data_IF_298245790469
#
_entry.id   IF_298245790469
#
_cell.length_a   1.000
_cell.length_b   1.000
_cell.length_c   1.000
_cell.angle_alpha   90.00
_cell.angle_beta   90.00
_cell.angle_gamma   90.00
#
_symmetry.space_group_name_H-M   'P 1'
#
loop_
_entity.id
_entity.type
_entity.pdbx_description
1 polymer ?
#
# COMPACT_ATOMS: atom_id res chain seq x y z
N UNK A 1 -11.25 63.39 4.53
CA UNK A 1 -10.13 63.18 2.76
C UNK A 1 -9.83 61.55 2.65
N UNK A 2 -10.53 61.05 1.99
CA UNK A 2 -10.23 59.55 1.38
C UNK A 2 -9.25 58.94 0.69
N UNK A 3 -7.82 58.22 1.39
CA UNK A 3 -6.88 58.28 1.16
C UNK A 3 -7.24 56.87 0.16
N UNK A 4 -6.49 57.22 -0.97
CA UNK A 4 -6.46 55.54 -2.09
C UNK A 4 -5.35 55.10 -1.86
N UNK A 5 -5.45 53.94 -1.90
CA UNK A 5 -4.42 52.71 -1.23
C UNK A 5 -3.23 52.63 -2.34
N UNK A 6 -2.18 52.72 -1.68
CA UNK A 6 -0.77 52.34 -2.83
C UNK A 6 -0.74 51.93 -3.57
N UNK A 7 -1.54 50.78 -3.80
CA UNK A 7 -1.29 49.61 -4.38
C UNK A 7 -2.49 49.89 -5.37
N UNK A 8 -3.78 50.67 -5.28
CA UNK A 8 -4.42 50.96 -6.74
C UNK A 8 -3.58 52.11 -7.32
N UNK A 9 -2.56 53.29 -6.73
CA UNK A 9 -1.99 54.23 -7.41
C UNK A 9 -0.87 53.13 -8.32
N UNK A 10 -0.31 51.96 -7.95
CA UNK A 10 0.74 51.52 -8.23
C UNK A 10 -0.03 50.72 -9.35
N UNK A 11 -0.84 49.89 -9.27
CA UNK A 11 -1.68 49.54 -10.56
C UNK A 11 -2.08 50.54 -11.82
N UNK A 12 -2.27 51.64 -11.24
CA UNK A 12 -3.46 52.70 -12.07
C UNK A 12 -1.84 53.19 -13.18
N UNK A 13 -0.77 53.46 -12.42
CA UNK A 13 0.44 53.40 -13.01
C UNK A 13 0.81 52.58 -14.27
N UNK A 14 1.22 51.57 -13.81
CA UNK A 14 1.48 50.09 -14.70
C UNK A 14 0.37 50.29 -15.64
N UNK A 15 -0.64 50.15 -15.74
CA UNK A 15 -2.02 50.34 -16.94
C UNK A 15 -1.20 51.69 -17.40
N UNK A 16 -0.85 52.53 -17.05
CA UNK A 16 -0.94 53.75 -17.58
C UNK A 16 0.72 53.66 -18.93
N UNK A 17 1.47 52.58 -18.02
CA UNK A 17 2.91 52.60 -18.82
C UNK A 17 2.43 51.56 -20.12
N UNK A 18 1.87 50.87 -19.50
CA UNK A 18 1.67 49.68 -20.78
C UNK A 18 0.65 50.56 -21.51
N UNK A 19 -0.56 51.24 -21.62
CA UNK A 19 -0.93 52.19 -23.16
C UNK A 19 0.16 53.09 -23.25
N UNK A 20 0.57 53.65 -22.69
CA UNK A 20 1.95 53.99 -23.36
C UNK A 20 2.72 53.49 -24.32
N UNK A 21 3.18 52.17 -23.67
CA UNK A 21 4.02 51.45 -24.69
C UNK A 21 3.44 51.26 -26.38
N UNK A 22 2.08 50.59 -25.68
CA UNK A 22 1.23 50.02 -27.07
C UNK A 22 1.17 51.14 -28.25
N UNK A 23 0.90 52.78 -27.24
CA UNK A 23 1.05 53.69 -28.24
C UNK A 23 1.96 54.06 -29.26
N UNK A 24 3.40 54.16 -28.30
CA UNK A 24 4.55 54.01 -29.00
C UNK A 24 4.87 53.10 -29.94
N UNK A 25 4.82 51.69 -29.81
CA UNK A 25 4.71 50.70 -30.81
C UNK A 25 3.66 50.81 -31.94
N UNK A 26 2.60 50.74 -31.88
CA UNK A 26 1.37 51.23 -33.32
C UNK A 26 2.32 52.34 -34.00
N UNK A 27 2.64 53.63 -33.77
CA UNK A 27 3.84 54.44 -34.54
C UNK A 27 4.75 53.83 -35.13
N UNK A 28 5.39 53.01 -34.75
CA UNK A 28 6.48 52.44 -34.92
C UNK A 28 6.71 51.28 -36.30
N UNK A 29 4.88 51.32 -36.82
CA UNK A 29 4.95 50.16 -37.32
C UNK A 29 4.02 50.60 -38.89
N UNK A 30 4.27 51.84 -39.31
CA UNK A 30 3.98 52.45 -40.36
C UNK A 30 5.39 52.86 -41.31
N UNK A 31 5.84 51.79 -42.01
CA UNK A 31 6.92 52.05 -42.59
C UNK A 31 6.62 53.18 -43.78
N UNK A 32 7.25 54.02 -44.22
CA UNK A 32 7.81 54.95 -44.56
C UNK A 32 8.40 54.65 -45.88
N UNK A 33 7.91 55.14 -47.34
CA UNK A 33 8.84 54.23 -48.53
C UNK A 33 10.37 54.94 -48.52
N UNK A 34 11.17 54.48 -47.28
CA UNK A 34 12.91 54.87 -47.23
C UNK A 34 13.61 53.24 -46.67
N UNK A 35 12.80 52.10 -47.13
CA UNK A 35 13.42 50.76 -47.01
C UNK A 35 14.61 50.44 -47.82
N UNK A 36 14.70 51.32 -48.76
CA UNK A 36 15.44 50.80 -50.24
C UNK A 36 16.78 51.86 -50.60
N UNK A 37 16.76 52.61 -48.94
CA UNK A 37 18.23 53.26 -49.35
C UNK A 37 19.28 52.04 -48.99
N UNK A 38 20.33 51.35 -49.74
CA UNK A 38 21.22 50.31 -49.12
C UNK A 38 21.93 51.14 -48.49
N UNK A 39 22.16 50.30 -46.94
CA UNK A 39 22.55 51.15 -45.78
C UNK A 39 23.96 51.36 -46.51
N UNK A 40 24.96 52.53 -45.99
CA UNK A 40 26.37 52.55 -45.86
C UNK A 40 26.91 51.47 -45.36
N UNK A 41 28.02 51.52 -45.38
CA UNK A 41 28.84 50.16 -44.66
C UNK A 41 29.12 51.17 -43.12
N UNK A 42 28.99 52.08 -43.10
CA UNK A 42 29.89 52.44 -41.26
C UNK A 42 28.25 52.13 -40.85
N UNK A 43 26.49 52.66 -41.47
CA UNK A 43 25.50 52.32 -40.77
C UNK A 43 25.50 50.90 -40.40
N UNK A 44 25.92 50.13 -41.35
CA UNK A 44 25.96 48.19 -40.74
C UNK A 44 26.88 48.13 -39.71
N UNK A 45 27.83 49.04 -39.72
CA UNK A 45 28.95 48.23 -38.77
C UNK A 45 28.09 49.08 -37.15
N UNK A 46 27.56 49.90 -37.23
CA UNK A 46 26.54 50.69 -36.23
C UNK A 46 25.56 49.51 -35.60
N UNK A 47 24.71 49.08 -36.78
CA UNK A 47 23.96 48.33 -36.32
C UNK A 47 24.15 47.08 -35.90
N UNK A 48 25.45 46.73 -36.56
CA UNK A 48 26.21 45.18 -36.15
C UNK A 48 26.68 45.43 -34.10
N UNK A 49 27.03 46.51 -34.06
CA UNK A 49 27.31 47.03 -32.69
C UNK A 49 26.36 46.88 -31.81
N UNK A 50 25.17 47.81 -32.01
CA UNK A 50 23.81 47.70 -31.38
C UNK A 50 23.70 46.61 -31.07
N UNK A 51 23.35 45.43 -32.32
CA UNK A 51 23.35 43.77 -31.77
C UNK A 51 24.23 43.47 -31.09
N UNK A 52 25.28 43.16 -30.97
CA UNK A 52 26.40 42.81 -30.49
C UNK A 52 26.28 43.31 -28.86
N UNK A 53 25.96 44.55 -28.48
CA UNK A 53 25.50 44.80 -27.40
C UNK A 53 24.31 44.19 -26.60
N UNK A 54 23.06 43.85 -27.45
CA UNK A 54 21.75 43.37 -27.14
C UNK A 54 22.18 42.37 -27.05
N UNK A 55 23.34 41.23 -27.62
CA UNK A 55 23.37 40.23 -27.76
C UNK A 55 24.03 39.58 -26.38
N UNK A 56 25.11 40.25 -26.12
CA UNK A 56 25.86 40.34 -24.83
C UNK A 56 24.61 40.49 -23.30
N UNK A 57 24.22 41.57 -23.99
CA UNK A 57 22.99 41.93 -22.63
C UNK A 57 22.63 40.65 -22.15
N UNK A 58 21.64 40.14 -23.49
CA UNK A 58 21.12 39.22 -23.51
C UNK A 58 21.37 37.59 -22.79
N UNK A 59 22.81 37.71 -23.21
CA UNK A 59 23.43 36.47 -22.62
C UNK A 59 23.98 36.35 -21.30
N UNK A 60 24.12 37.06 -20.63
CA UNK A 60 24.43 37.99 -19.33
C UNK A 60 23.16 37.39 -18.74
N UNK A 61 21.56 37.88 -19.56
CA UNK A 61 20.79 37.60 -18.53
C UNK A 61 20.44 36.10 -18.75
N UNK A 62 20.64 35.61 -19.74
CA UNK A 62 20.10 33.82 -20.08
C UNK A 62 21.67 33.61 -18.84
N UNK A 63 22.92 33.56 -18.84
CA UNK A 63 23.41 32.92 -17.96
C UNK A 63 22.86 33.25 -16.37
N UNK A 64 22.40 34.58 -15.88
CA UNK A 64 21.81 34.83 -14.84
C UNK A 64 20.55 33.55 -14.40
N UNK A 65 19.76 33.68 -15.57
CA UNK A 65 18.64 32.69 -15.24
C UNK A 65 19.36 30.93 -15.32
N UNK A 66 20.03 31.04 -15.87
CA UNK A 66 20.60 29.36 -15.65
C UNK A 66 21.50 29.14 -14.03
N UNK A 67 21.77 29.79 -13.62
CA UNK A 67 22.42 29.99 -12.32
C UNK A 67 21.36 29.67 -11.49
N UNK A 68 20.54 30.56 -11.71
CA UNK A 68 19.51 30.28 -10.79
C UNK A 68 18.73 28.91 -10.67
N UNK A 69 18.30 28.52 -12.11
CA UNK A 69 18.24 27.48 -12.39
C UNK A 69 18.73 25.97 -11.37
N UNK A 70 19.69 26.24 -12.22
CA UNK A 70 20.81 25.43 -11.01
C UNK A 70 20.83 25.60 -9.55
N UNK A 71 20.33 26.47 -9.31
CA UNK A 71 20.51 26.67 -7.67
C UNK A 71 19.39 26.50 -6.80
N UNK A 72 18.15 26.33 -7.51
CA UNK A 72 16.62 25.98 -7.30
C UNK A 72 16.69 24.37 -7.71
N UNK A 73 16.79 23.61 -7.71
CA UNK A 73 17.07 22.32 -8.34
C UNK A 73 16.46 22.06 -6.75
N UNK A 74 15.35 20.89 -6.40
CA UNK A 74 14.55 20.88 -5.55
C UNK A 74 15.75 19.90 -4.67
N UNK A 75 16.67 20.20 -3.78
CA UNK A 75 17.26 19.01 -2.54
C UNK A 75 16.43 17.78 -2.74
N UNK A 76 16.23 16.78 -3.32
CA UNK A 76 15.05 15.72 -2.71
C UNK A 76 15.46 15.33 -1.29
N UNK A 77 15.21 15.34 -0.50
CA UNK A 77 15.36 15.15 0.84
C UNK A 77 15.22 13.65 0.98
N UNK A 78 16.28 13.02 1.15
CA UNK A 78 16.56 11.82 1.55
C UNK A 78 15.89 11.37 2.50
N UNK A 79 15.41 10.08 2.22
CA UNK A 79 14.48 9.02 3.11
C UNK A 79 15.61 8.59 3.82
N UNK A 80 15.88 9.00 5.78
CA UNK A 80 16.81 8.47 6.82
C UNK A 80 15.47 7.41 7.72
N UNK A 81 16.55 5.95 7.39
CA UNK A 81 15.76 5.19 7.91
C UNK A 81 14.69 4.06 7.24
N UNK A 82 14.16 2.93 7.65
CA UNK A 82 13.84 2.01 7.12
C UNK A 82 12.55 2.65 6.29
N UNK A 83 12.66 2.17 5.42
CA UNK A 83 11.65 2.32 3.71
C UNK A 83 10.79 1.07 3.04
N UNK A 84 9.71 1.19 3.29
CA UNK A 84 8.68 0.62 2.67
C UNK A 84 8.26 1.16 1.50
N UNK A 85 8.77 0.33 -0.11
CA UNK A 85 7.94 0.87 -1.10
C UNK A 85 7.28 0.36 -1.45
N UNK A 86 6.06 0.63 -2.17
CA UNK A 86 4.80 0.20 -2.81
C UNK A 86 4.58 0.35 -3.98
N UNK A 87 4.81 -0.64 -5.24
CA UNK A 87 4.60 -0.40 -6.69
C UNK A 87 3.57 -1.83 -7.11
N UNK A 88 2.58 -0.63 -7.61
CA UNK A 88 1.19 -1.18 -8.53
C UNK A 88 1.79 -1.49 -9.79
N UNK A 89 1.81 -2.92 -10.58
CA UNK A 89 1.84 -2.68 -12.09
C UNK A 89 0.52 -3.77 -12.78
N UNK A 90 0.42 -3.42 -13.46
CA UNK A 90 -0.96 -4.43 -14.78
C UNK A 90 -0.37 -5.61 -14.89
N UNK A 91 -0.84 -6.09 -14.46
CA UNK A 91 -0.43 -7.84 -14.86
C UNK A 91 -1.44 -8.74 -15.47
N UNK A 92 -1.07 -9.64 -16.56
CA UNK A 92 -2.15 -10.60 -16.85
C UNK A 92 -2.45 -11.39 -15.79
N UNK A 93 -3.61 -11.62 -15.98
CA UNK A 93 -4.88 -12.18 -14.99
C UNK A 93 -4.61 -13.96 -15.18
N UNK A 94 -3.52 -14.18 -14.60
CA UNK A 94 -3.02 -15.74 -14.72
C UNK A 94 -4.19 -16.82 -14.70
N UNK A 95 -4.68 -18.08 -14.98
CA UNK A 95 -5.63 -18.99 -14.58
C UNK A 95 -5.35 -19.42 -13.38
N UNK A 96 -5.82 -19.76 -12.10
CA UNK A 96 -6.22 -20.35 -11.07
C UNK A 96 -6.02 -21.98 -11.86
N UNK A 97 -4.19 -22.48 -11.50
CA UNK A 97 -4.52 -23.62 -11.33
C UNK A 97 -5.54 -24.55 -10.31
N UNK A 98 -6.49 -24.81 -11.06
CA UNK A 98 -7.65 -25.57 -10.37
C UNK A 98 -9.16 -25.52 -11.25
N UNK A 99 -9.40 -24.95 -12.19
CA UNK A 99 -10.53 -24.41 -12.96
C UNK A 99 -9.59 -25.31 -14.62
N UNK A 100 -9.48 -27.00 -14.43
CA UNK A 100 -9.84 -27.86 -15.23
C UNK A 100 -10.28 -27.56 -16.41
N UNK A 101 -9.75 -26.78 -17.39
CA UNK A 101 -10.44 -26.48 -19.02
C UNK A 101 -10.88 -28.00 -19.34
N UNK A 102 -12.22 -27.93 -19.52
CA UNK A 102 -12.97 -29.13 -19.65
C UNK A 102 -12.50 -29.15 -21.67
N UNK A 103 -11.51 -29.98 -21.44
CA UNK A 103 -10.86 -30.61 -23.03
C UNK A 103 -12.55 -31.21 -23.75
N UNK A 104 -13.46 -30.75 -24.39
CA UNK A 104 -14.30 -31.40 -25.38
C UNK A 104 -13.50 -31.51 -26.44
N UNK A 105 -13.53 -33.30 -26.00
CA UNK A 105 -13.27 -33.82 -26.95
C UNK A 105 -14.36 -34.51 -27.51
N UNK A 106 -14.68 -34.54 -28.96
CA UNK A 106 -14.83 -35.00 -29.98
C UNK A 106 -16.08 -33.92 -30.84
N UNK A 107 -15.63 -33.83 -32.63
CA UNK A 107 -15.10 -34.46 -33.10
C UNK A 107 -15.32 -33.89 -34.59
N UNK A 108 -14.28 -33.95 -35.68
CA UNK A 108 -14.54 -34.10 -37.29
C UNK A 108 -14.51 -32.87 -37.57
N UNK A 109 -13.05 -32.71 -37.93
CA UNK A 109 -12.61 -32.04 -39.88
C UNK A 109 -13.66 -31.21 -40.58
N UNK A 110 -13.18 -30.03 -40.57
CA UNK A 110 -13.30 -29.61 -41.97
C UNK A 110 -12.39 -28.29 -42.68
N UNK A 111 -11.42 -27.94 -43.28
CA UNK A 111 -10.88 -27.23 -43.92
C UNK A 111 -10.00 -25.96 -43.19
N UNK A 112 -8.64 -25.68 -43.66
CA UNK A 112 -7.56 -24.29 -43.15
C UNK A 112 -7.70 -23.33 -43.99
N UNK A 113 -8.71 -22.70 -43.64
CA UNK A 113 -8.57 -20.89 -43.79
C UNK A 113 -9.41 -19.94 -42.85
N UNK A 114 -8.62 -19.15 -42.14
CA UNK A 114 -8.99 -18.01 -41.52
C UNK A 114 -9.66 -17.62 -41.10
N UNK A 115 -9.44 -17.84 -39.61
CA UNK A 115 -10.08 -17.29 -38.11
C UNK A 115 -9.36 -16.84 -37.12
N UNK A 116 -9.15 -15.08 -37.62
CA UNK A 116 -9.60 -14.29 -36.08
C UNK A 116 -8.79 -14.70 -34.90
N UNK A 117 -8.01 -13.73 -34.26
CA UNK A 117 -7.60 -13.53 -32.78
C UNK A 117 -8.34 -14.56 -31.70
N UNK A 118 -7.61 -15.04 -31.47
CA UNK A 118 -8.78 -16.35 -30.60
C UNK A 118 -8.76 -15.33 -28.99
N UNK A 119 -9.62 -15.07 -28.77
CA UNK A 119 -10.38 -13.39 -27.90
C UNK A 119 -10.72 -14.67 -26.38
N UNK A 120 -9.65 -15.56 -26.06
CA UNK A 120 -8.89 -15.87 -24.60
C UNK A 120 -9.02 -13.96 -24.07
N UNK A 121 -10.20 -13.92 -22.80
CA UNK A 121 -10.00 -13.01 -22.17
C UNK A 121 -8.88 -12.99 -21.10
N UNK A 122 -8.02 -12.47 -21.62
CA UNK A 122 -6.26 -11.97 -21.40
C UNK A 122 -6.93 -10.79 -20.24
N UNK A 123 -7.47 -10.75 -19.48
CA UNK A 123 -7.87 -9.73 -18.68
C UNK A 123 -6.42 -9.51 -17.71
N UNK A 124 -6.54 -8.13 -17.02
CA UNK A 124 -5.29 -7.77 -16.69
C UNK A 124 -5.90 -7.27 -15.58
N UNK A 125 -5.18 -7.87 -14.44
CA UNK A 125 -5.14 -7.47 -13.11
C UNK A 125 -3.94 -6.71 -12.30
N UNK A 126 -4.49 -5.31 -11.57
CA UNK A 126 -3.36 -4.77 -10.56
C UNK A 126 -2.71 -5.74 -9.98
N UNK A 127 -1.24 -5.89 -9.33
CA UNK A 127 -0.22 -6.45 -8.63
C UNK A 127 0.39 -5.42 -7.99
N UNK A 128 -0.08 -5.35 -7.16
CA UNK A 128 0.76 -4.63 -6.12
C UNK A 128 2.02 -5.25 -5.03
N UNK A 129 3.06 -4.89 -5.11
CA UNK A 129 4.25 -4.96 -4.78
C UNK A 129 4.86 -4.35 -3.95
N UNK A 130 5.07 -4.68 -2.03
CA UNK A 130 5.61 -4.05 -1.28
C UNK A 130 7.17 -4.92 -1.06
N UNK A 131 7.62 -3.54 -1.25
CA UNK A 131 9.50 -3.88 -0.97
C UNK A 131 9.96 -3.09 0.49
N UNK A 132 10.38 -4.37 1.10
CA UNK A 132 10.89 -3.38 2.90
C UNK A 132 12.38 -3.47 2.34
N UNK A 133 13.04 -2.62 3.14
CA UNK A 133 14.51 -1.96 2.88
C UNK A 133 15.36 -2.81 3.81
N UNK A 134 14.72 -2.96 4.91
CA UNK A 134 15.04 -4.37 6.26
C UNK A 134 14.42 -5.12 6.76
N UNK A 135 14.89 -6.23 6.97
CA UNK A 135 13.99 -7.74 7.21
C UNK A 135 13.35 -7.46 8.73
N UNK A 136 14.25 -6.39 9.77
CA UNK A 136 13.55 -6.47 10.86
C UNK A 136 11.66 -5.64 10.70
N UNK A 137 11.77 -4.77 9.26
CA UNK A 137 10.22 -4.05 9.63
C UNK A 137 9.31 -4.98 9.03
N UNK A 138 9.91 -5.87 7.62
CA UNK A 138 8.95 -6.99 8.26
C UNK A 138 8.47 -7.87 8.59
N UNK A 139 9.41 -8.47 8.86
CA UNK A 139 9.25 -9.24 10.66
C UNK A 139 7.99 -9.03 11.41
N UNK A 140 8.20 -7.43 11.58
CA UNK A 140 7.31 -6.71 12.64
C UNK A 140 5.80 -6.41 12.04
N UNK A 141 5.67 -6.24 10.63
CA UNK A 141 4.63 -5.55 9.89
C UNK A 141 3.88 -6.86 9.51
N UNK A 142 4.65 -8.02 9.40
CA UNK A 142 4.16 -9.48 8.87
C UNK A 142 4.52 -10.76 10.40
N UNK A 143 4.18 -10.28 11.30
CA UNK A 143 4.42 -11.64 12.31
C UNK A 143 4.14 -12.63 11.97
N UNK A 144 5.04 -13.94 12.06
CA UNK A 144 4.40 -14.95 11.58
C UNK A 144 3.83 -15.80 12.73
N UNK A 145 2.58 -15.81 11.77
CA UNK A 145 1.32 -16.62 12.81
C UNK A 145 2.16 -17.64 13.54
N UNK A 146 2.10 -18.14 14.29
CA UNK A 146 2.48 -19.51 15.31
C UNK A 146 1.16 -20.24 14.63
N UNK A 147 1.69 -21.54 13.82
CA UNK A 147 0.95 -22.39 13.10
C UNK A 147 -0.61 -22.82 14.40
N UNK A 148 -1.54 -22.60 14.04
CA UNK A 148 -3.05 -22.99 15.03
C UNK A 148 -2.30 -24.17 15.45
N UNK A 149 -2.74 -24.28 16.97
CA UNK A 149 -2.51 -25.48 17.48
C UNK A 149 -3.42 -26.49 16.86
N UNK A 150 -3.14 -27.68 16.97
CA UNK A 150 -4.08 -28.76 16.24
C UNK A 150 -4.96 -29.18 17.33
N UNK A 151 -6.17 -28.90 16.67
CA UNK A 151 -7.63 -29.02 17.43
C UNK A 151 -7.32 -30.07 18.16
N UNK A 152 -7.41 -30.23 19.40
CA UNK A 152 -7.51 -31.60 20.21
C UNK A 152 -8.78 -32.28 19.81
N UNK A 153 -8.68 -33.39 19.23
CA UNK A 153 -9.73 -34.29 19.38
C UNK A 153 -10.04 -35.32 20.12
N UNK A 154 -11.23 -35.03 21.29
CA UNK A 154 -11.26 -35.75 22.41
C UNK A 154 -11.62 -37.35 21.89
N UNK A 155 -11.47 -38.04 22.79
CA UNK A 155 -10.98 -39.46 22.53
C UNK A 155 -12.47 -39.85 23.13
N UNK A 156 -12.90 -40.54 22.49
CA UNK A 156 -14.33 -41.58 22.82
C UNK A 156 -13.97 -42.56 23.76
N UNK A 157 -14.46 -42.75 25.30
CA UNK A 157 -14.45 -43.85 26.20
C UNK A 157 -14.31 -44.77 26.70
N UNK A 158 -15.70 -45.51 25.29
CA UNK A 158 -15.80 -46.69 24.84
C UNK A 158 -15.21 -47.46 23.62
N UNK A 159 -14.73 -46.11 22.81
CA UNK A 159 -14.03 -46.97 21.53
C UNK A 159 -12.53 -46.63 21.36
N UNK A 160 -12.16 -45.30 22.03
CA UNK A 160 -10.42 -44.45 21.99
C UNK A 160 -10.44 -44.11 21.10
N UNK A 161 -11.37 -44.12 20.12
CA UNK A 161 -11.30 -43.43 19.06
C UNK A 161 -11.30 -42.00 18.76
N UNK A 162 -11.34 -41.13 18.17
CA UNK A 162 -11.29 -39.67 17.99
C UNK A 162 -12.84 -39.48 17.59
N UNK A 163 -13.82 -38.73 18.86
CA UNK A 163 -15.26 -38.26 19.14
C UNK A 163 -15.71 -37.49 17.82
N UNK A 164 -16.65 -37.83 17.49
CA UNK A 164 -17.14 -36.76 16.50
C UNK A 164 -18.31 -36.41 16.82
N UNK A 165 -19.04 -36.69 17.82
CA UNK A 165 -20.05 -35.92 18.45
C UNK A 165 -19.86 -35.75 20.30
N UNK A 166 -20.64 -35.19 20.55
CA UNK A 166 -20.91 -35.16 22.03
C UNK A 166 -22.02 -35.67 22.53
N UNK A 167 -22.20 -35.69 23.77
CA UNK A 167 -23.98 -36.42 24.06
C UNK A 167 -24.42 -34.89 24.88
N UNK A 168 -25.75 -34.58 24.85
CA UNK A 168 -26.20 -33.54 24.82
C UNK A 168 -26.13 -34.03 26.90
N UNK A 169 -26.86 -34.84 27.58
CA UNK A 169 -26.86 -34.91 28.72
C UNK A 169 -25.93 -35.45 29.65
N UNK A 170 -24.78 -36.24 29.09
CA UNK A 170 -23.85 -36.45 29.48
C UNK A 170 -22.16 -36.10 29.37
N UNK A 171 -22.40 -35.29 28.21
CA UNK A 171 -21.24 -34.42 27.81
C UNK A 171 -20.24 -35.04 27.59
N UNK A 172 -20.31 -36.36 27.62
CA UNK A 172 -19.24 -37.41 27.36
C UNK A 172 -19.17 -37.49 25.66
N UNK A 173 -17.47 -37.09 25.15
CA UNK A 173 -17.65 -37.38 23.43
C UNK A 173 -17.52 -39.18 23.14
N UNK A 174 -17.97 -39.17 21.84
CA UNK A 174 -18.25 -40.35 21.71
C UNK A 174 -18.36 -40.20 19.80
N UNK A 175 -17.73 -41.50 19.39
CA UNK A 175 -17.45 -41.57 17.81
C UNK A 175 -18.57 -42.76 17.29
N UNK A 176 -19.24 -43.70 17.81
CA UNK A 176 -20.46 -44.18 16.99
C UNK A 176 -21.55 -44.26 17.90
N UNK A 177 -22.82 -44.69 17.01
CA UNK A 177 -23.62 -45.09 17.16
C UNK A 177 -23.73 -46.36 18.66
N UNK A 178 -23.15 -47.05 18.47
CA UNK A 178 -22.64 -48.37 19.74
C UNK A 178 -22.29 -47.43 20.51
N UNK A 179 -21.26 -46.71 20.95
CA UNK A 179 -20.48 -46.24 21.79
C UNK A 179 -21.82 -45.11 22.73
N UNK A 180 -22.67 -44.15 21.56
CA UNK A 180 -23.67 -43.44 22.54
C UNK A 180 -24.63 -44.53 23.15
N UNK A 181 -25.31 -45.50 22.62
CA UNK A 181 -26.15 -46.62 23.32
C UNK A 181 -25.26 -47.01 24.80
N UNK A 182 -24.16 -47.26 24.82
CA UNK A 182 -23.05 -48.16 25.82
C UNK A 182 -23.40 -46.41 26.59
N UNK A 183 -22.95 -45.36 26.48
CA UNK A 183 -22.56 -44.00 27.24
C UNK A 183 -23.61 -44.00 28.10
N UNK A 184 -25.29 -44.06 26.80
CA UNK A 184 -26.64 -43.98 27.74
C UNK A 184 -27.01 -45.14 28.60
N UNK A 185 -26.76 -45.65 28.15
CA UNK A 185 -27.13 -47.29 29.23
C UNK A 185 -26.55 -47.18 30.75
N UNK A 186 -25.40 -46.94 30.52
CA UNK A 186 -24.50 -46.79 31.92
C UNK A 186 -25.22 -45.60 32.48
N UNK A 187 -25.04 -44.51 31.78
CA UNK A 187 -25.68 -43.05 32.10
C UNK A 187 -27.49 -43.47 33.11
N UNK A 188 -28.00 -44.73 32.56
CA UNK A 188 -29.45 -45.00 33.04
C UNK A 188 -28.97 -45.72 34.44
N UNK A 189 -27.97 -46.46 34.47
CA UNK A 189 -27.68 -47.45 35.53
C UNK A 189 -27.31 -46.78 36.05
N UNK A 190 -26.54 -45.37 36.33
CA UNK A 190 -25.97 -44.46 37.28
C UNK A 190 -26.51 -43.99 37.77
N UNK A 191 -27.94 -43.48 37.23
CA UNK A 191 -29.29 -42.73 38.11
C UNK A 191 -29.75 -43.65 38.89
N UNK A 192 -30.53 -44.56 38.32
CA UNK A 192 -31.31 -45.69 39.15
C UNK A 192 -30.39 -46.18 40.70
N UNK A 193 -28.53 -46.67 40.13
CA UNK A 193 -27.99 -46.20 41.29
C UNK A 193 -28.20 -45.24 42.63
N UNK A 194 -27.54 -44.10 41.80
CA UNK A 194 -27.32 -43.16 42.81
C UNK A 194 -28.06 -41.57 42.31
N UNK A 195 -29.18 -41.90 42.46
CA UNK A 195 -30.20 -40.75 41.94
C UNK A 195 -30.03 -39.83 40.88
N UNK A 196 -30.85 -38.74 41.05
CA UNK A 196 -30.50 -38.02 39.56
C UNK A 196 -29.23 -36.97 40.09
N UNK A 197 -28.10 -36.58 39.26
CA UNK A 197 -27.20 -35.72 39.66
C UNK A 197 -28.28 -34.38 39.47
N UNK A 198 -27.79 -33.99 40.88
CA UNK A 198 -29.07 -32.73 40.82
C UNK A 198 -28.30 -31.39 39.73
N UNK A 199 -29.11 -30.86 39.16
CA UNK A 199 -28.77 -29.77 38.00
C UNK A 199 -28.26 -28.44 38.76
N UNK A 200 -26.85 -28.61 39.45
CA UNK A 200 -26.53 -26.84 39.95
C UNK A 200 -26.62 -26.33 38.56
N UNK A 201 -27.45 -24.59 38.57
CA UNK A 201 -27.13 -23.59 37.60
C UNK A 201 -25.44 -22.60 37.56
N UNK A 202 -24.95 -22.97 36.55
CA UNK A 202 -24.18 -21.56 36.66
C UNK A 202 -24.56 -19.96 37.05
N UNK A 203 -23.51 -19.99 37.84
CA UNK A 203 -23.80 -18.61 37.97
C UNK A 203 -24.12 -17.79 39.74
N UNK A 204 -23.20 -17.93 40.54
CA UNK A 204 -22.96 -17.39 41.25
C UNK A 204 -21.61 -16.02 41.87
N UNK A 205 -21.12 -14.86 41.40
CA UNK A 205 -20.41 -14.38 41.50
C UNK A 205 -20.04 -14.49 43.58
N UNK A 206 -18.65 -14.14 44.08
CA UNK A 206 -19.13 -13.51 45.13
C UNK A 206 -18.02 -12.90 45.02
N UNK A 207 -18.87 -11.73 45.40
CA UNK A 207 -18.19 -10.09 45.96
C UNK A 207 -17.21 -10.41 46.54
N UNK A 208 -15.74 -9.59 45.80
CA UNK A 208 -14.90 -8.65 46.73
C UNK A 208 -14.33 -9.04 47.84
N UNK A 209 -13.09 -9.19 47.42
CA UNK A 209 -11.78 -9.07 48.41
C UNK A 209 -10.55 -8.94 47.54
N UNK A 210 -10.02 -8.12 47.59
CA UNK A 210 -8.61 -7.52 47.22
C UNK A 210 -7.60 -8.60 45.89
N UNK A 211 -7.39 -8.33 44.86
CA UNK A 211 -5.89 -8.95 44.44
C UNK A 211 -4.99 -8.56 45.15
N UNK A 212 -3.79 -8.80 46.02
CA UNK A 212 -2.83 -8.40 45.97
C UNK A 212 -1.67 -8.81 45.46
N UNK A 213 -0.35 -8.11 44.17
CA UNK A 213 0.35 -8.75 43.24
C UNK A 213 1.24 -9.68 44.07
N UNK A 214 1.24 -11.22 43.48
CA UNK A 214 1.90 -11.86 43.37
C UNK A 214 3.36 -11.54 42.64
N UNK A 215 4.35 -11.88 43.01
CA UNK A 215 5.55 -11.48 43.13
C UNK A 215 5.67 -12.84 41.68
N UNK A 216 6.40 -12.28 40.81
CA UNK A 216 7.15 -13.13 39.40
C UNK A 216 7.88 -13.94 40.13
N UNK A 217 7.67 -15.65 39.73
CA UNK A 217 8.78 -16.55 40.22
C UNK A 217 10.20 -16.02 39.68
N UNK A 218 11.22 -16.22 40.60
CA UNK A 218 12.76 -16.33 40.42
C UNK A 218 13.19 -17.43 39.35
N UNK A 219 13.91 -17.25 38.26
CA UNK A 219 14.61 -18.13 37.48
C UNK A 219 15.56 -18.53 37.94
N UNK A 220 16.03 -19.55 38.87
CA UNK A 220 17.39 -19.98 39.00
C UNK A 220 18.03 -20.10 38.19
N UNK A 221 19.47 -19.39 37.62
CA UNK A 221 20.33 -19.86 36.78
C UNK A 221 21.54 -20.76 37.61
N UNK A 222 21.64 -22.16 37.02
CA UNK A 222 22.70 -23.11 37.94
C UNK A 222 24.21 -22.19 37.00
N UNK A 223 24.79 -21.81 37.16
CA UNK A 223 26.57 -21.08 36.69
C UNK A 223 27.11 -22.70 36.82
N UNK A 224 27.65 -23.31 36.26
CA UNK A 224 28.38 -24.52 36.35
C UNK A 224 29.70 -23.39 36.11
N UNK A 225 30.63 -23.26 37.44
CA UNK A 225 32.02 -23.06 36.77
C UNK A 225 33.01 -24.79 36.73
N UNK A 226 33.33 -24.54 35.71
CA UNK A 226 34.72 -25.49 35.26
C UNK A 226 35.93 -25.09 35.83
N UNK A 227 36.39 -25.67 37.02
CA UNK A 227 37.69 -25.39 37.19
C UNK A 227 39.04 -26.18 35.93
N UNK A 228 39.54 -25.08 35.16
CA UNK A 228 40.84 -25.22 34.71
C UNK A 228 42.34 -25.56 35.37
N UNK A 229 42.13 -27.20 34.88
CA UNK A 229 43.73 -27.81 35.73
C UNK A 229 44.47 -28.35 34.59
#
# INVERSE_FOLDING_TARGET
>A
RKHMRQSTTEHTRQTFLRLQERQGQSKRKKGGPNYDRPLTQEELLEEAKITEEINLRSLENYERLEADKKKQVQKKRKCVGPVIRYWSVTMPLVPEPGKEENVDVEGLEQDPQQAEAGSGSSGKCSRTFICFSDDETFERCFPRCRPPRAAVRELCPVTHRPARYRDPITDIPYGSARAFRIIRDAYKKYITAHGLPSAAPTGTVPAGTDPGPRAPRQKIIIKQSVPTA
#
